data_IF_510885366446
#
_entry.id   IF_510885366446
#
_cell.length_a   1.000
_cell.length_b   1.000
_cell.length_c   1.000
_cell.angle_alpha   90.00
_cell.angle_beta   90.00
_cell.angle_gamma   90.00
#
_symmetry.space_group_name_H-M   'P 1'
#
loop_
_entity.id
_entity.type
_entity.pdbx_description
1 polymer ?
#
# COMPACT_ATOMS: atom_id res chain seq x y z
N UNK A 1 4.89 -12.51 34.02
CA UNK A 1 5.07 -13.67 33.46
C UNK A 1 5.47 -13.41 31.90
N UNK A 2 6.82 -14.13 31.41
CA UNK A 2 6.84 -13.67 29.87
C UNK A 2 7.88 -15.29 29.66
N UNK A 3 7.31 -15.71 28.95
CA UNK A 3 7.94 -16.70 28.40
C UNK A 3 7.54 -16.87 26.46
N UNK A 4 8.53 -16.03 26.15
CA UNK A 4 8.44 -16.46 24.41
C UNK A 4 9.53 -17.51 24.70
N UNK A 5 9.31 -18.42 24.70
CA UNK A 5 10.61 -19.40 24.01
C UNK A 5 10.69 -20.23 22.14
N UNK A 6 11.15 -19.42 21.59
CA UNK A 6 11.12 -19.70 20.13
C UNK A 6 12.60 -20.83 20.61
N UNK A 7 11.74 -21.98 20.05
CA UNK A 7 12.47 -23.20 20.17
C UNK A 7 12.75 -23.46 18.31
N UNK A 8 14.37 -23.55 18.57
CA UNK A 8 15.29 -24.16 17.45
C UNK A 8 14.58 -25.25 16.78
N UNK A 9 13.49 -25.71 16.00
CA UNK A 9 13.62 -26.99 15.50
C UNK A 9 14.42 -27.46 14.65
N UNK A 10 15.29 -28.41 14.91
CA UNK A 10 16.52 -28.97 14.70
C UNK A 10 16.18 -30.10 14.12
N UNK A 11 15.76 -29.89 12.55
CA UNK A 11 15.21 -31.48 12.01
C UNK A 11 14.44 -31.01 10.42
N UNK A 12 14.90 -30.87 9.58
CA UNK A 12 14.82 -30.58 8.35
C UNK A 12 15.91 -30.10 7.51
N UNK A 13 16.45 -30.90 6.38
CA UNK A 13 17.62 -30.29 5.54
C UNK A 13 18.33 -29.00 5.53
N UNK A 14 19.50 -28.94 5.31
CA UNK A 14 20.07 -27.65 5.20
C UNK A 14 19.12 -27.24 3.98
N UNK A 15 18.78 -25.71 3.89
CA UNK A 15 18.84 -25.19 2.57
C UNK A 15 20.24 -24.86 2.42
N UNK A 16 21.19 -25.64 1.62
CA UNK A 16 22.37 -25.30 1.11
C UNK A 16 22.90 -24.02 1.30
N UNK A 17 23.91 -23.72 2.89
CA UNK A 17 24.06 -22.16 3.43
C UNK A 17 25.14 -22.30 1.82
N UNK A 18 25.07 -20.77 1.20
CA UNK A 18 25.69 -20.49 -0.21
C UNK A 18 27.43 -20.47 1.13
N UNK A 19 28.30 -21.40 0.72
CA UNK A 19 28.99 -21.93 1.01
C UNK A 19 29.86 -20.82 0.91
N UNK A 20 29.89 -19.66 -0.09
CA UNK A 20 30.97 -18.62 -0.94
C UNK A 20 29.92 -17.08 -0.46
N UNK A 21 30.40 -16.26 -0.54
CA UNK A 21 29.88 -14.67 -0.66
C UNK A 21 29.13 -15.05 -1.96
N UNK A 22 29.72 -15.25 -2.94
CA UNK A 22 29.55 -15.56 -4.36
C UNK A 22 27.70 -15.80 -4.65
N UNK A 23 27.62 -17.57 -3.98
CA UNK A 23 26.54 -18.17 -3.85
C UNK A 23 25.55 -17.68 -3.35
N UNK A 24 26.01 -16.70 -2.30
CA UNK A 24 24.72 -15.94 -1.51
C UNK A 24 24.54 -14.78 -2.09
N UNK A 25 25.33 -14.01 -2.84
CA UNK A 25 24.81 -12.75 -4.06
C UNK A 25 24.21 -13.52 -4.96
N UNK A 26 24.21 -14.39 -5.70
CA UNK A 26 23.83 -15.30 -6.92
C UNK A 26 22.15 -15.58 -6.39
N UNK A 27 22.05 -16.38 -5.00
CA UNK A 27 20.92 -16.96 -4.45
C UNK A 27 20.29 -15.16 -4.47
N UNK A 28 20.21 -14.39 -3.83
CA UNK A 28 19.72 -13.16 -3.46
C UNK A 28 19.33 -12.49 -4.33
N UNK A 29 20.49 -12.30 -5.87
CA UNK A 29 19.80 -11.49 -7.46
C UNK A 29 18.67 -12.78 -8.00
N UNK A 30 18.55 -13.86 -7.70
CA UNK A 30 17.33 -14.38 -7.81
C UNK A 30 16.35 -14.29 -7.22
N UNK A 31 16.07 -13.64 -5.97
CA UNK A 31 14.96 -13.34 -5.29
C UNK A 31 14.22 -12.00 -6.48
N UNK A 32 13.03 -12.18 -6.93
CA UNK A 32 12.23 -11.69 -7.83
C UNK A 32 11.79 -10.31 -6.88
N UNK A 33 12.41 -8.97 -6.67
CA UNK A 33 11.57 -8.49 -5.61
C UNK A 33 10.19 -8.44 -5.40
N UNK A 34 9.72 -8.76 -4.74
CA UNK A 34 8.09 -8.57 -4.54
C UNK A 34 7.65 -7.45 -4.68
N UNK A 35 8.34 -6.16 -4.93
CA UNK A 35 8.16 -5.07 -5.71
C UNK A 35 7.46 -5.35 -7.23
N UNK A 36 5.97 -5.99 -7.23
CA UNK A 36 4.89 -6.31 -8.25
C UNK A 36 5.16 -4.48 -8.66
N UNK A 37 3.89 -4.69 -9.53
CA UNK A 37 3.78 -3.26 -10.17
C UNK A 37 2.68 -3.12 -8.90
N UNK A 38 2.82 -2.34 -7.85
CA UNK A 38 1.77 -1.54 -7.05
C UNK A 38 1.26 -0.14 -7.88
N UNK A 39 0.22 0.01 -7.75
CA UNK A 39 -0.65 0.91 -8.24
C UNK A 39 0.00 2.39 -7.18
N UNK A 40 0.02 3.37 -7.87
CA UNK A 40 0.60 4.91 -7.66
C UNK A 40 0.17 4.82 -6.02
N UNK A 41 0.61 5.19 -4.88
CA UNK A 41 0.14 5.51 -3.90
C UNK A 41 -0.62 6.74 -4.04
N UNK A 42 -1.98 6.99 -3.66
CA UNK A 42 -2.63 8.40 -3.68
C UNK A 42 -1.92 9.41 -2.83
N UNK A 43 -1.44 10.48 -3.44
CA UNK A 43 -1.22 11.83 -2.68
C UNK A 43 -2.48 12.53 -2.30
N UNK A 44 -1.85 13.03 -0.67
CA UNK A 44 -2.72 13.93 -0.20
C UNK A 44 -3.10 15.43 -0.44
N UNK A 45 -4.28 15.90 -1.21
CA UNK A 45 -4.28 16.76 -1.39
C UNK A 45 -5.29 17.97 -0.25
N UNK A 46 -4.87 18.61 0.22
CA UNK A 46 -5.76 19.71 1.72
C UNK A 46 -6.30 20.63 0.71
N UNK A 47 -7.74 20.85 0.69
CA UNK A 47 -8.19 22.24 0.11
C UNK A 47 -9.15 22.90 1.07
N UNK A 48 -8.88 24.24 0.71
CA UNK A 48 -9.89 24.87 1.67
C UNK A 48 -10.82 25.37 0.99
N UNK A 49 -12.18 24.75 1.17
CA UNK A 49 -13.19 25.17 1.22
C UNK A 49 -14.34 26.32 1.55
N UNK A 50 -15.12 26.95 1.13
CA UNK A 50 -16.31 28.21 1.75
C UNK A 50 -16.97 27.22 2.28
N UNK A 51 -17.59 27.64 3.39
CA UNK A 51 -18.58 26.59 4.44
C UNK A 51 -19.93 26.01 3.45
N UNK A 52 -20.38 26.79 2.89
CA UNK A 52 -21.22 26.55 1.91
C UNK A 52 -21.27 25.99 0.57
N UNK A 53 -19.94 25.83 0.20
CA UNK A 53 -19.53 25.22 -0.49
C UNK A 53 -19.33 23.91 -0.36
N UNK A 54 -18.79 23.21 0.74
CA UNK A 54 -18.41 22.52 1.49
C UNK A 54 -19.54 21.58 1.84
N UNK A 55 -20.99 22.78 2.53
CA UNK A 55 -22.81 21.83 2.77
C UNK A 55 -23.08 21.03 1.56
N UNK A 56 -22.65 21.86 0.38
CA UNK A 56 -23.35 21.29 -0.98
C UNK A 56 -22.96 19.82 -1.67
N UNK A 57 -21.23 19.98 -1.20
CA UNK A 57 -20.59 18.85 -1.56
C UNK A 57 -21.21 18.00 -0.65
N UNK A 58 -21.51 18.11 0.24
CA UNK A 58 -21.93 17.18 1.46
C UNK A 58 -23.32 16.31 0.99
N UNK A 59 -24.22 17.49 0.40
CA UNK A 59 -25.62 16.90 0.22
C UNK A 59 -25.54 15.85 -0.92
N UNK A 60 -24.62 16.72 -1.96
CA UNK A 60 -24.44 15.96 -3.15
C UNK A 60 -24.01 14.82 -3.31
N UNK A 61 -22.65 14.44 -2.39
CA UNK A 61 -22.29 13.13 -1.75
C UNK A 61 -23.16 11.90 -1.47
N UNK A 62 -24.06 12.44 -0.51
CA UNK A 62 -25.13 11.67 0.07
C UNK A 62 -26.35 11.28 -1.08
N UNK A 63 -26.51 12.40 -1.76
CA UNK A 63 -27.83 11.84 -2.37
C UNK A 63 -27.30 10.59 -3.64
N UNK A 64 -26.22 10.74 -3.74
CA UNK A 64 -25.30 10.03 -4.46
C UNK A 64 -24.95 8.20 -4.10
N UNK A 65 -24.43 8.39 -2.86
CA UNK A 65 -24.67 7.49 -1.94
C UNK A 65 -23.01 7.28 -2.45
N UNK A 66 -21.70 8.11 -2.51
CA UNK A 66 -20.28 8.01 -2.28
C UNK A 66 -19.70 8.83 -1.58
N UNK A 67 -18.88 8.58 -1.43
CA UNK A 67 -17.66 9.29 -0.41
C UNK A 67 -17.62 10.95 -1.17
N UNK A 68 -17.46 12.07 -0.10
CA UNK A 68 -16.99 13.39 -0.72
C UNK A 68 -15.64 12.97 -1.66
N UNK A 69 -14.57 12.02 -0.79
CA UNK A 69 -13.61 12.30 -1.70
C UNK A 69 -13.58 11.17 -3.17
N UNK A 70 -14.40 10.68 -3.63
CA UNK A 70 -14.83 9.81 -4.54
C UNK A 70 -15.43 10.93 -5.21
N UNK A 71 -16.60 11.72 -4.63
CA UNK A 71 -17.12 13.18 -5.91
C UNK A 71 -16.00 14.11 -6.50
N UNK A 72 -14.95 14.25 -5.33
CA UNK A 72 -14.44 15.24 -5.72
C UNK A 72 -13.07 14.76 -6.72
N UNK A 73 -12.50 13.21 -6.46
CA UNK A 73 -12.11 12.25 -7.70
C UNK A 73 -12.95 12.78 -8.95
N UNK A 74 -14.20 12.46 -8.78
CA UNK A 74 -15.07 12.26 -10.41
C UNK A 74 -14.52 13.61 -11.23
N UNK A 75 -15.13 14.79 -10.26
CA UNK A 75 -15.36 15.79 -10.29
C UNK A 75 -13.67 16.62 -11.14
N UNK A 76 -12.27 16.00 -10.68
CA UNK A 76 -11.47 16.34 -11.22
C UNK A 76 -10.99 15.84 -12.35
N UNK A 77 -11.65 14.10 -12.06
CA UNK A 77 -10.90 13.66 -13.45
C UNK A 77 -12.41 13.93 -14.75
N UNK A 78 -12.90 14.45 -14.59
CA UNK A 78 -14.01 14.80 -15.83
C UNK A 78 -13.15 16.31 -16.36
N UNK A 79 -12.87 17.05 -15.23
CA UNK A 79 -12.22 18.20 -15.69
C UNK A 79 -10.69 18.24 -16.60
N UNK A 80 -9.70 17.84 -15.94
CA UNK A 80 -8.43 17.29 -16.31
C UNK A 80 -7.97 15.64 -16.78
N UNK A 81 -8.84 14.51 -16.54
CA UNK A 81 -8.46 13.06 -16.99
C UNK A 81 -8.90 13.15 -18.55
#
# INVERSE_FOLDING_TARGET
MSKFKISAKSGGQPPSQPVTHAEFAAGAAMVQSQVGNRPAKPIRLNLDLDPELHRRLKVRAAETGISIAELVRGLITREIG
#
